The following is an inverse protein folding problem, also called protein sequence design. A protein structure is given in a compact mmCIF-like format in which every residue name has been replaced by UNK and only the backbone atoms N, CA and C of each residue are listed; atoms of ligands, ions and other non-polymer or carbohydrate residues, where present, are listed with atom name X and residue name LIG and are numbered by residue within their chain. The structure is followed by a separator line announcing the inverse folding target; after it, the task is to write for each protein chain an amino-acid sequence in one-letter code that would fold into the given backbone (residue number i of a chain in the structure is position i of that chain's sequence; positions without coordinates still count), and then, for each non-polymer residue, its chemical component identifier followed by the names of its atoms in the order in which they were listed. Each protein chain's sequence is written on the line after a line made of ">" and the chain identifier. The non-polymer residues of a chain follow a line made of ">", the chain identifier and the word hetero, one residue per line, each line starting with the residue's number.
data_IF_781353063499
#
_entry.id   IF_781353063499
#
_cell.length_a   1.000
_cell.length_b   1.000
_cell.length_c   1.000
_cell.angle_alpha   90.00
_cell.angle_beta   90.00
_cell.angle_gamma   90.00
#
_symmetry.space_group_name_H-M   'P 1'
#
loop_
_entity.id
_entity.type
_entity.pdbx_description
1 polymer ?
#
# COMPACT_ATOMS: atom_id res chain seq x y z
N UNK A 1 16.82 40.53 1.38
CA UNK A 1 14.86 39.86 0.79
C UNK A 1 15.71 38.78 -0.22
N UNK A 2 15.93 37.62 0.55
CA UNK A 2 16.10 36.21 -0.01
C UNK A 2 14.83 35.16 -0.37
N UNK A 3 14.80 34.93 -1.70
CA UNK A 3 13.54 34.33 -2.15
C UNK A 3 14.54 32.56 -2.30
N UNK A 4 14.57 32.08 -1.70
CA UNK A 4 15.28 30.73 -1.26
C UNK A 4 13.69 29.71 -2.25
N UNK A 5 14.61 29.21 -3.63
CA UNK A 5 14.34 28.47 -4.66
C UNK A 5 14.63 27.31 -4.33
N UNK A 6 13.42 26.30 -3.56
CA UNK A 6 13.56 24.82 -3.52
C UNK A 6 13.88 24.40 -4.93
N UNK A 7 15.42 23.84 -4.74
CA UNK A 7 15.71 22.67 -5.53
C UNK A 7 15.02 21.36 -5.32
N UNK A 8 13.87 21.39 -6.40
CA UNK A 8 13.41 20.07 -6.39
C UNK A 8 14.35 19.01 -6.74
N UNK A 9 15.03 18.45 -5.68
CA UNK A 9 15.96 16.98 -5.89
C UNK A 9 14.91 15.76 -6.17
N UNK A 10 14.85 15.81 -7.48
CA UNK A 10 14.74 14.56 -8.59
C UNK A 10 15.65 13.59 -8.12
N UNK A 11 15.65 12.69 -6.93
CA UNK A 11 16.64 11.78 -6.49
C UNK A 11 16.76 10.71 -7.99
N UNK A 12 17.23 10.86 -9.23
CA UNK A 12 17.25 9.45 -9.95
C UNK A 12 18.87 8.73 -8.75
N UNK A 13 18.33 7.61 -8.24
CA UNK A 13 18.94 7.05 -7.22
C UNK A 13 20.11 6.29 -8.53
N UNK A 14 21.14 6.50 -8.13
CA UNK A 14 22.55 6.36 -9.55
C UNK A 14 22.25 4.82 -9.93
N UNK A 15 22.25 4.33 -11.10
CA UNK A 15 23.43 3.51 -12.16
C UNK A 15 24.07 3.40 -11.74
N UNK A 16 24.46 1.63 -10.69
CA UNK A 16 25.33 1.19 -10.93
C UNK A 16 25.74 0.34 -12.31
N UNK A 17 26.98 1.10 -13.22
CA UNK A 17 27.47 0.79 -13.81
C UNK A 17 28.15 -0.79 -14.32
N UNK A 18 27.59 -1.39 -14.33
CA UNK A 18 28.34 -2.57 -15.19
C UNK A 18 27.33 -2.71 -16.84
N UNK A 19 28.40 -2.67 -17.41
CA UNK A 19 28.18 -2.64 -19.01
C UNK A 19 28.13 -3.69 -19.41
N UNK A 20 26.84 -4.11 -19.92
CA UNK A 20 25.97 -5.15 -20.21
C UNK A 20 25.45 -4.71 -21.39
N UNK A 21 24.92 -5.01 -22.65
CA UNK A 21 24.65 -4.65 -23.41
C UNK A 21 23.23 -4.47 -23.93
N UNK A 22 22.56 -3.24 -23.64
CA UNK A 22 22.22 -2.25 -23.91
C UNK A 22 20.38 -2.80 -24.05
N UNK A 23 19.81 -4.19 -23.88
CA UNK A 23 18.55 -4.93 -23.47
C UNK A 23 18.28 -5.14 -22.37
N UNK A 24 19.00 -5.22 -21.27
CA UNK A 24 19.11 -5.96 -20.24
C UNK A 24 18.44 -5.25 -18.80
N UNK A 25 19.60 -3.28 -19.22
CA UNK A 25 19.74 -2.43 -18.17
C UNK A 25 17.71 -1.92 -17.52
N UNK A 26 16.96 -1.92 -18.67
CA UNK A 26 15.60 -1.07 -18.61
C UNK A 26 14.21 -2.97 -17.61
N UNK A 27 15.36 -3.73 -18.26
CA UNK A 27 14.52 -5.49 -17.65
C UNK A 27 15.07 -5.50 -16.10
N UNK A 28 16.19 -5.15 -15.84
CA UNK A 28 16.58 -5.28 -14.58
C UNK A 28 15.71 -4.17 -13.41
N UNK A 29 15.89 -3.07 -13.78
CA UNK A 29 15.29 -1.72 -13.10
C UNK A 29 14.16 -1.91 -12.28
N UNK A 30 13.82 -2.48 -13.77
CA UNK A 30 12.16 -3.22 -14.18
C UNK A 30 11.48 -4.01 -12.78
N UNK A 31 12.94 -4.82 -12.72
CA UNK A 31 12.55 -6.46 -12.03
C UNK A 31 13.05 -6.01 -10.28
N UNK A 32 13.90 -5.34 -10.16
CA UNK A 32 14.28 -4.45 -8.80
C UNK A 32 12.93 -3.48 -8.26
N UNK A 33 12.25 -2.75 -8.90
CA UNK A 33 11.45 -2.05 -8.45
C UNK A 33 10.32 -3.34 -8.10
N UNK A 34 9.97 -3.96 -8.84
CA UNK A 34 8.74 -5.38 -8.83
C UNK A 34 9.11 -5.55 -7.61
N UNK A 35 10.71 -5.89 -7.25
CA UNK A 35 10.72 -6.86 -6.17
C UNK A 35 10.76 -6.43 -5.18
N UNK A 36 10.74 -4.91 -4.91
CA UNK A 36 10.52 -4.20 -3.61
C UNK A 36 9.17 -3.80 -2.81
N UNK A 37 8.20 -3.88 -3.44
CA UNK A 37 6.93 -3.03 -3.32
C UNK A 37 6.49 -4.90 -2.18
N UNK A 38 6.78 -6.39 -2.93
CA UNK A 38 6.31 -7.12 -2.29
C UNK A 38 7.32 -7.83 -0.53
N UNK A 39 6.20 -8.37 -0.12
CA UNK A 39 6.31 -8.96 0.91
C UNK A 39 4.89 -8.24 2.05
N UNK A 40 5.23 -8.13 2.99
CA UNK A 40 3.90 -7.34 4.42
C UNK A 40 4.32 -6.07 4.81
N UNK A 41 3.26 -5.64 4.34
CA UNK A 41 2.70 -4.05 4.97
C UNK A 41 2.19 -3.11 5.38
N UNK A 42 2.36 -2.46 6.52
CA UNK A 42 1.04 -1.89 7.70
C UNK A 42 0.97 -0.12 6.91
N UNK A 43 0.20 0.11 6.57
CA UNK A 43 -0.18 1.58 6.84
C UNK A 43 -0.10 1.94 7.76
N UNK A 44 0.19 3.14 7.83
CA UNK A 44 1.21 4.14 9.03
C UNK A 44 0.49 5.69 8.59
N UNK A 45 0.22 5.87 7.24
CA UNK A 45 -0.40 6.87 7.59
C UNK A 45 -1.21 7.05 5.76
N UNK A 46 -2.69 7.88 5.66
CA UNK A 46 -3.12 7.50 4.39
C UNK A 46 -4.15 8.69 4.17
N UNK A 47 -4.50 9.10 3.09
CA UNK A 47 -5.23 10.00 2.80
C UNK A 47 -6.76 10.46 1.63
N UNK A 48 -7.77 10.44 1.60
CA UNK A 48 -8.72 10.28 0.04
C UNK A 48 -9.14 12.02 0.13
N UNK A 49 -9.36 11.95 -1.45
CA UNK A 49 -10.20 12.73 -1.85
C UNK A 49 -11.75 13.21 -2.19
N UNK A 50 -12.21 11.36 -1.80
CA UNK A 50 -13.50 11.09 -1.49
C UNK A 50 -14.18 11.47 -0.22
N UNK A 51 -15.58 11.26 -0.15
CA UNK A 51 -15.90 11.28 1.17
C UNK A 51 -16.32 10.05 1.37
N UNK A 52 -16.07 8.90 0.95
CA UNK A 52 -16.16 7.59 1.18
C UNK A 52 -14.80 7.46 1.63
N UNK A 53 -13.76 7.50 1.33
CA UNK A 53 -13.01 7.14 1.83
C UNK A 53 -12.26 8.18 3.04
N UNK A 54 -12.99 9.48 3.16
CA UNK A 54 -12.92 9.61 4.50
C UNK A 54 -13.55 9.32 5.21
N UNK A 55 -14.53 8.59 5.28
CA UNK A 55 -15.45 7.48 6.41
C UNK A 55 -14.82 6.64 6.38
N UNK A 56 -14.47 5.31 5.39
CA UNK A 56 -13.48 4.28 5.36
C UNK A 56 -12.44 4.54 6.44
N UNK A 57 -11.49 5.45 6.20
CA UNK A 57 -10.00 5.93 6.54
C UNK A 57 -10.40 6.50 8.03
N UNK A 58 -11.44 6.84 8.52
CA UNK A 58 -11.66 7.71 10.05
C UNK A 58 -12.07 6.51 10.70
N UNK A 59 -12.67 5.24 10.12
CA UNK A 59 -13.11 3.87 10.68
C UNK A 59 -11.91 2.90 11.17
N UNK A 60 -11.16 2.95 9.96
CA UNK A 60 -9.99 2.25 10.41
C UNK A 60 -9.17 2.11 11.55
N UNK A 61 -8.64 1.41 12.22
CA UNK A 61 -7.65 0.99 13.08
C UNK A 61 -6.25 0.74 13.11
N UNK A 62 -6.23 -0.36 11.95
CA UNK A 62 -5.61 -0.83 11.44
C UNK A 62 -5.41 -1.42 9.95
N UNK A 63 -4.44 -1.28 9.29
CA UNK A 63 -4.53 -2.47 7.77
C UNK A 63 -3.28 -3.05 7.53
N UNK A 64 -3.13 -4.25 7.17
CA UNK A 64 -2.42 -4.74 6.51
C UNK A 64 -2.19 -5.50 5.50
N UNK A 65 -1.22 -4.97 4.55
CA UNK A 65 -0.98 -5.65 3.63
C UNK A 65 -0.14 -6.73 3.12
N UNK A 66 -0.38 -7.66 2.19
CA UNK A 66 0.45 -9.01 2.04
C UNK A 66 0.52 -8.54 0.26
N UNK A 67 1.58 -8.47 -0.37
CA UNK A 67 1.45 -8.52 -1.74
C UNK A 67 2.76 -9.20 -2.32
N UNK A 68 2.35 -10.49 -2.97
CA UNK A 68 2.90 -11.39 -4.22
C UNK A 68 2.93 -11.56 -5.20
N UNK A 69 3.85 -11.60 -5.70
CA UNK A 69 4.22 -12.05 -6.91
C UNK A 69 3.81 -13.37 -7.80
N UNK A 70 3.10 -13.56 -8.28
CA UNK A 70 2.35 -14.80 -8.88
C UNK A 70 3.09 -15.57 -9.75
N UNK A 71 2.95 -16.97 -9.70
CA UNK A 71 3.82 -17.48 -10.61
C UNK A 71 4.15 -17.27 -12.16
N UNK A 72 3.23 -16.37 -12.96
CA UNK A 72 3.15 -15.96 -14.07
C UNK A 72 3.88 -14.30 -14.02
N UNK A 73 4.47 -14.42 -13.13
CA UNK A 73 5.46 -13.17 -13.23
C UNK A 73 5.22 -12.02 -13.75
N UNK A 74 3.33 -11.92 -13.56
CA UNK A 74 2.92 -10.46 -14.40
C UNK A 74 1.65 -9.89 -13.62
N UNK A 75 1.41 -10.89 -12.66
CA UNK A 75 0.54 -10.72 -12.22
C UNK A 75 0.65 -10.61 -10.06
N UNK A 76 0.52 -9.42 -9.81
CA UNK A 76 0.32 -9.26 -7.96
C UNK A 76 -0.72 -9.52 -7.38
N UNK A 77 -0.66 -10.31 -6.55
CA UNK A 77 -1.78 -10.54 -5.56
C UNK A 77 -1.73 -9.80 -4.22
N UNK A 78 -2.71 -9.11 -3.99
CA UNK A 78 -2.79 -7.96 -2.74
C UNK A 78 -3.47 -8.17 -2.25
N UNK A 79 -3.35 -8.52 -0.48
CA UNK A 79 -4.10 -9.15 0.17
C UNK A 79 -4.45 -8.39 1.28
N UNK A 80 -5.13 -7.14 1.25
CA UNK A 80 -5.13 -6.38 2.75
C UNK A 80 -6.61 -6.25 3.32
N UNK A 81 -6.38 -6.25 4.50
CA UNK A 81 -7.03 -6.85 5.90
C UNK A 81 -7.09 -5.29 6.90
N UNK A 82 -8.42 -5.16 7.40
CA UNK A 82 -8.47 -3.50 8.27
C UNK A 82 -9.12 -4.41 9.40
N UNK A 83 -8.93 -3.61 10.57
CA UNK A 83 -9.70 -3.47 11.51
C UNK A 83 -10.45 -2.49 11.92
N UNK A 84 -11.64 -1.92 12.17
CA UNK A 84 -12.48 -0.71 12.82
C UNK A 84 -12.90 -0.89 13.59
N UNK A 85 -13.13 0.38 14.08
CA UNK A 85 -13.20 0.90 15.74
C UNK A 85 -14.93 0.43 16.13
N UNK A 86 -15.51 -0.14 15.24
CA UNK A 86 -17.27 -0.56 16.19
C UNK A 86 -17.32 -2.04 15.90
N UNK A 87 -16.85 -2.53 15.16
CA UNK A 87 -17.00 -3.97 14.80
C UNK A 87 -15.91 -5.05 14.61
N UNK A 88 -16.19 -6.23 15.42
CA UNK A 88 -14.50 -7.11 14.84
C UNK A 88 -14.88 -7.27 13.39
N UNK A 89 -15.61 -6.68 12.62
CA UNK A 89 -15.48 -6.65 10.89
C UNK A 89 -14.52 -7.05 10.90
N UNK A 90 -13.60 -7.96 10.14
CA UNK A 90 -12.97 -8.33 9.45
C UNK A 90 -13.29 -8.00 7.81
N UNK A 91 -12.50 -7.04 6.93
CA UNK A 91 -12.67 -6.69 6.26
C UNK A 91 -11.72 -7.09 5.28
N UNK A 92 -11.67 -8.20 4.74
CA UNK A 92 -10.34 -8.58 3.50
C UNK A 92 -10.29 -7.92 1.74
N UNK A 93 -9.31 -7.00 1.61
CA UNK A 93 -10.02 -6.95 0.50
C UNK A 93 -8.75 -7.30 -0.84
N UNK A 94 -9.43 -8.61 -1.68
CA UNK A 94 -8.31 -9.16 -2.14
C UNK A 94 -8.42 -8.44 -3.14
N UNK A 95 -7.20 -7.65 -4.24
CA UNK A 95 -6.99 -7.12 -5.64
C UNK A 95 -5.70 -8.08 -6.32
N UNK A 96 -6.11 -8.38 -7.36
CA UNK A 96 -5.33 -8.61 -8.76
C UNK A 96 -4.81 -7.78 -9.10
N UNK A 97 -4.02 -7.30 -9.55
CA UNK A 97 -3.02 -6.39 -10.20
C UNK A 97 -2.15 -6.77 -11.69
N UNK A 98 -2.49 -6.11 -12.37
CA UNK A 98 -1.67 -6.49 -13.57
C UNK A 98 -0.37 -5.46 -13.75
N UNK A 99 0.82 -6.08 -13.99
CA UNK A 99 1.92 -4.56 -14.26
C UNK A 99 1.83 -4.12 -15.85
N UNK A 100 1.52 -3.09 -16.07
CA UNK A 100 1.48 -1.97 -16.93
C UNK A 100 2.64 -1.39 -17.74
N UNK A 101 3.24 -0.83 -16.11
CA UNK A 101 4.45 0.06 -16.61
C UNK A 101 5.17 -0.40 -15.08
N UNK A 102 6.51 0.31 -15.11
CA UNK A 102 7.41 0.35 -13.88
C UNK A 102 6.85 0.30 -12.68
N UNK A 103 5.91 1.55 -12.75
CA UNK A 103 5.29 2.09 -11.23
C UNK A 103 4.02 1.89 -11.53
N UNK A 104 2.89 1.39 -12.67
CA UNK A 104 1.85 1.55 -12.78
C UNK A 104 1.37 0.10 -12.92
N UNK A 105 0.42 -0.25 -11.56
CA UNK A 105 -0.23 -1.47 -11.91
C UNK A 105 -1.95 -1.24 -12.40
N UNK A 106 -2.77 -2.09 -12.67
CA UNK A 106 -4.18 -1.67 -12.86
C UNK A 106 -4.82 -3.46 -12.31
N UNK A 107 -5.86 -2.87 -11.77
CA UNK A 107 -6.40 -4.00 -11.14
C UNK A 107 -7.20 -4.80 -12.25
N UNK A 108 -7.68 -6.34 -12.20
CA UNK A 108 -8.41 -7.30 -13.24
C UNK A 108 -9.27 -7.47 -12.11
N UNK A 109 -9.36 -7.26 -11.04
CA UNK A 109 -10.43 -8.64 -10.17
C UNK A 109 -10.19 -7.49 -8.55
N UNK A 110 -11.66 -7.19 -8.30
CA UNK A 110 -11.36 -6.94 -6.94
C UNK A 110 -12.75 -7.64 -5.85
N UNK A 111 -12.49 -8.13 -5.36
CA UNK A 111 -12.94 -9.14 -4.35
C UNK A 111 -13.04 -8.68 -2.71
N UNK A 112 -13.89 -8.35 -2.10
CA UNK A 112 -14.48 -7.69 -0.81
C UNK A 112 -14.85 -8.90 0.05
N UNK A 113 -14.53 -8.97 1.29
CA UNK A 113 -14.52 -10.39 2.24
C UNK A 113 -15.15 -9.71 3.64
N UNK A 114 -16.51 -9.48 3.81
CA UNK A 114 -16.83 -8.96 5.06
C UNK A 114 -17.47 -9.89 5.51
N UNK A 115 -16.72 -10.37 7.05
CA UNK A 115 -17.56 -11.93 7.88
C UNK A 115 -17.78 -12.61 7.49
N UNK A 116 -16.88 -13.18 6.59
CA UNK A 116 -16.37 -14.73 5.69
C UNK A 116 -17.15 -14.38 4.25
N UNK A 117 -18.11 -13.44 3.82
CA UNK A 117 -18.86 -13.23 2.88
C UNK A 117 -18.28 -12.80 1.70
N UNK A 118 -17.64 -13.08 1.04
CA UNK A 118 -17.18 -12.59 -0.22
C UNK A 118 -17.96 -12.38 -1.44
N UNK A 119 -17.63 -11.13 -1.90
CA UNK A 119 -18.76 -10.33 -3.13
C UNK A 119 -17.45 -9.77 -4.15
N UNK A 120 -17.67 -10.27 -5.13
CA UNK A 120 -17.18 -9.55 -6.22
C UNK A 120 -17.87 -8.16 -6.48
N UNK A 121 -16.47 -7.07 -6.59
CA UNK A 121 -16.90 -5.73 -6.85
C UNK A 121 -16.62 -5.38 -8.54
N UNK A 122 -17.31 -5.06 -9.09
CA UNK A 122 -16.79 -5.00 -10.16
C UNK A 122 -16.64 -3.13 -10.09
N UNK A 123 -15.53 -3.08 -10.53
CA UNK A 123 -14.61 -1.71 -10.28
C UNK A 123 -13.46 -1.33 -11.33
N UNK A 124 -13.04 -0.70 -11.37
CA UNK A 124 -11.60 -0.39 -12.53
C UNK A 124 -11.10 0.85 -11.74
N UNK A 125 -10.01 0.57 -12.32
CA UNK A 125 -8.97 1.34 -11.40
C UNK A 125 -7.60 1.08 -11.56
N UNK A 126 -6.34 2.10 -11.13
CA UNK A 126 -4.81 1.90 -11.05
C UNK A 126 -4.65 2.47 -9.34
N UNK A 127 -2.96 1.75 -9.24
CA UNK A 127 -2.42 1.73 -8.68
C UNK A 127 -1.34 2.18 -9.30
N UNK A 128 -0.51 3.49 -9.16
CA UNK A 128 0.94 4.20 -9.10
C UNK A 128 1.13 3.63 -7.95
N UNK A 129 3.09 3.02 -7.92
CA UNK A 129 3.95 3.35 -6.69
C UNK A 129 5.05 4.14 -7.25
N UNK A 130 5.16 5.52 -6.11
CA UNK A 130 6.16 6.62 -6.14
C UNK A 130 7.25 6.26 -5.54
N UNK A 131 7.84 6.11 -4.44
CA UNK A 131 9.11 6.05 -3.62
C UNK A 131 8.61 4.48 -2.86
N UNK A 132 9.84 3.91 -2.93
CA UNK A 132 9.74 2.37 -2.10
C UNK A 132 11.34 2.54 -1.55
N UNK A 133 11.76 3.13 -0.23
CA UNK A 133 12.45 2.97 0.28
C UNK A 133 12.41 1.09 1.09
N UNK A 134 13.91 0.48 1.61
CA UNK A 134 13.91 -0.76 1.89
C UNK A 134 12.95 -1.23 3.09
N UNK A 135 12.13 -0.43 3.66
CA UNK A 135 11.18 -0.41 4.30
C UNK A 135 10.23 0.61 4.38
N UNK A 136 9.97 1.49 3.73
CA UNK A 136 8.71 2.00 2.92
C UNK A 136 7.90 2.46 1.67
N UNK A 137 7.16 2.16 1.61
CA UNK A 137 6.25 2.18 0.23
C UNK A 137 4.86 3.38 0.27
N UNK A 138 5.25 4.10 -0.98
CA UNK A 138 4.08 5.18 -1.15
C UNK A 138 3.29 4.76 -2.36
N UNK A 139 1.82 4.52 -2.47
CA UNK A 139 1.10 3.70 -3.23
C UNK A 139 -0.26 5.07 -3.72
N UNK A 140 -0.53 5.47 -4.78
CA UNK A 140 -1.47 5.93 -5.40
C UNK A 140 -2.69 5.18 -5.82
N UNK A 141 -3.71 4.84 -5.15
CA UNK A 141 -4.92 4.00 -5.31
C UNK A 141 -5.86 5.02 -6.26
N UNK A 142 -6.56 4.74 -7.74
CA UNK A 142 -7.30 5.68 -7.71
C UNK A 142 -8.69 5.00 -8.43
N UNK A 143 -9.63 4.98 -7.94
CA UNK A 143 -10.63 3.99 -8.70
C UNK A 143 -12.10 4.92 -8.73
N UNK A 144 -12.77 4.26 -9.70
CA UNK A 144 -14.42 4.74 -10.06
C UNK A 144 -14.96 5.19 -8.93
N UNK A 145 -15.14 3.49 -7.88
CA UNK A 145 -15.82 3.35 -6.98
C UNK A 145 -15.54 3.75 -5.72
N UNK A 146 -13.87 4.02 -5.44
CA UNK A 146 -13.51 4.26 -4.07
C UNK A 146 -12.74 5.55 -4.33
N UNK A 147 -12.59 6.23 -5.56
CA UNK A 147 -11.78 7.61 -5.18
C UNK A 147 -10.44 7.46 -5.32
N UNK A 148 -9.63 8.59 -5.02
CA UNK A 148 -8.49 8.65 -5.08
C UNK A 148 -7.97 8.33 -3.51
N UNK A 149 -6.37 7.64 -3.30
CA UNK A 149 -5.94 7.74 -1.85
C UNK A 149 -4.47 8.11 -2.44
N UNK A 150 -4.08 8.35 -1.23
CA UNK A 150 -2.53 8.35 -1.17
C UNK A 150 -2.33 7.74 0.13
N UNK A 151 -1.60 6.83 -0.12
CA UNK A 151 -1.37 5.39 1.11
C UNK A 151 0.30 5.15 1.29
N UNK A 152 0.35 5.44 2.47
CA UNK A 152 2.32 5.05 3.08
C UNK A 152 1.89 4.44 4.00
N UNK A 153 3.08 3.15 3.78
CA UNK A 153 3.02 1.97 4.47
C UNK A 153 4.44 1.82 4.66
N UNK A 154 4.99 1.13 5.86
CA UNK A 154 6.03 0.51 6.82
C UNK A 154 5.95 -1.00 6.48
N UNK A 155 7.81 -1.27 6.01
CA UNK A 155 7.23 -2.68 5.89
C UNK A 155 6.97 -3.25 7.54
N UNK A 156 6.07 -4.79 7.57
CA UNK A 156 5.81 -5.47 8.67
C UNK A 156 7.49 -5.37 9.92
N UNK A 157 7.17 -5.08 11.12
CA UNK A 157 7.85 -4.92 11.87
C UNK A 157 9.00 -3.52 12.22
N UNK A 158 8.69 -2.28 11.03
CA UNK A 158 9.27 -1.42 10.97
C UNK A 158 8.18 -0.27 11.55
N UNK A 159 7.07 -0.46 11.90
CA UNK A 159 5.89 0.52 12.11
C UNK A 159 5.86 0.89 13.71
N UNK A 160 6.76 -0.04 14.10
CA UNK A 160 6.77 0.16 15.54
C UNK A 160 7.10 1.39 15.98
N UNK A 161 8.01 2.22 15.58
CA UNK A 161 8.34 3.26 16.09
C UNK A 161 7.40 4.50 15.85
N UNK A 162 6.79 4.78 17.00
CA UNK A 162 5.76 5.72 16.68
C UNK A 162 6.30 7.43 16.52
N UNK A 163 7.67 7.34 17.37
CA UNK A 163 8.32 8.79 17.16
C UNK A 163 8.41 9.01 16.08
N UNK A 164 8.96 7.83 15.84
CA UNK A 164 9.78 8.10 13.71
C UNK A 164 8.80 8.44 12.93
N UNK A 165 7.59 7.77 12.60
CA UNK A 165 6.24 7.76 12.32
C UNK A 165 5.67 9.47 12.59
N UNK A 166 5.47 9.86 13.63
CA UNK A 166 5.35 11.40 13.72
C UNK A 166 6.37 12.40 13.27
N UNK A 167 7.60 12.27 13.64
CA UNK A 167 8.70 12.82 13.00
C UNK A 167 8.35 12.98 11.04
N UNK A 168 8.09 11.61 10.54
CA UNK A 168 8.01 11.89 8.96
C UNK A 168 6.46 12.57 8.59
N UNK A 169 5.73 13.19 9.43
CA UNK A 169 4.02 13.13 9.37
C UNK A 169 3.61 14.71 8.21
N UNK A 170 4.85 15.57 8.54
CA UNK A 170 4.99 16.78 8.29
C UNK A 170 5.54 16.57 6.16
N UNK A 171 6.18 15.85 6.55
CA UNK A 171 6.78 15.02 4.70
C UNK A 171 5.57 14.57 4.23
N UNK A 172 4.73 13.62 4.64
CA UNK A 172 3.39 12.93 4.27
C UNK A 172 2.95 13.98 3.81
N UNK A 173 2.36 14.74 4.57
CA UNK A 173 1.10 15.90 3.87
C UNK A 173 2.23 17.06 3.33
N UNK A 174 3.32 17.35 3.12
CA UNK A 174 3.67 18.31 1.59
C UNK A 174 3.46 17.08 0.83
N UNK A 175 4.05 16.04 0.95
CA UNK A 175 3.64 14.70 -0.51
C UNK A 175 1.85 14.75 -0.97
N UNK A 176 1.18 14.48 0.05
CA UNK A 176 -0.24 14.67 0.11
C UNK A 176 -0.91 16.40 -1.03
N UNK A 177 -0.59 18.14 -0.43
CA UNK A 177 -0.30 18.59 -1.27
C UNK A 177 0.30 19.08 -2.65
N UNK A 178 1.35 18.01 -2.50
CA UNK A 178 1.88 18.25 -3.87
C UNK A 178 1.07 17.25 -5.03
N UNK A 179 0.29 16.55 -4.52
CA UNK A 179 -1.14 15.27 -5.10
C UNK A 179 -2.27 15.88 -5.04
N UNK A 180 -2.49 17.09 -4.67
CA UNK A 180 -3.67 17.60 -4.45
C UNK A 180 -4.84 16.74 -3.52
N UNK A 181 -4.07 16.15 -2.81
CA UNK A 181 -4.86 15.77 -1.66
C UNK A 181 -5.48 16.51 -0.46
N UNK A 182 -6.72 16.80 0.24
CA UNK A 182 -7.43 17.35 0.88
C UNK A 182 -7.11 17.11 2.76
N UNK A 183 -6.55 17.17 3.07
CA UNK A 183 -5.56 17.46 4.83
C UNK A 183 -6.36 17.12 6.25
N UNK A 184 -8.60 17.51 5.64
CA UNK A 184 -8.75 17.51 6.55
C UNK A 184 -9.61 15.55 7.62
N UNK A 185 -9.26 14.60 6.68
CA UNK A 185 -9.63 13.70 7.03
C UNK A 185 -8.45 12.46 6.54
N UNK A 186 -7.39 12.51 7.88
CA UNK A 186 -6.24 11.53 7.82
C UNK A 186 -6.36 10.90 8.60
N UNK A 187 -5.83 9.64 8.12
CA UNK A 187 -5.85 8.70 9.09
C UNK A 187 -3.96 8.58 9.48
N UNK A 188 -3.85 8.19 10.55
CA UNK A 188 -2.47 7.63 11.31
C UNK A 188 -2.31 6.69 12.06
N UNK A 189 -1.89 5.54 11.96
CA UNK A 189 -1.99 5.05 12.80
C UNK A 189 -1.08 5.02 13.99
N UNK A 190 -1.77 4.06 14.98
CA UNK A 190 -1.38 5.00 16.63
C UNK A 190 -0.55 3.88 16.68
N UNK A 191 0.44 2.82 16.75
CA UNK A 191 0.65 1.90 16.61
C UNK A 191 0.16 0.85 17.85
N UNK A 192 -1.20 0.52 18.42
CA UNK A 192 -1.81 0.25 19.24
C UNK A 192 -2.63 -0.61 19.05
N UNK A 193 -3.55 -0.62 17.56
CA UNK A 193 -4.53 -1.88 17.00
C UNK A 193 -3.28 -2.73 16.90
N UNK A 194 -3.94 -3.88 16.99
CA UNK A 194 -3.85 -5.49 16.47
C UNK A 194 -4.19 -5.48 15.07
N UNK A 195 -3.57 -6.36 14.08
CA UNK A 195 -3.76 -6.76 13.17
C UNK A 195 -4.78 -8.04 12.99
N UNK A 196 -5.37 -8.19 11.81
CA UNK A 196 -5.93 -9.10 11.73
C UNK A 196 -4.78 -10.43 10.99
N UNK A 197 -5.20 -11.14 11.71
CA UNK A 197 -3.94 -12.08 11.51
C UNK A 197 -4.97 -13.42 10.20
N UNK A 198 -5.18 -14.02 9.47
CA UNK A 198 -5.75 -15.06 9.23
C UNK A 198 -6.17 -16.08 9.78
N UNK A 199 -6.89 -16.31 9.70
CA UNK A 199 -7.66 -18.09 10.77
C UNK A 199 -7.26 -18.02 10.29
N UNK A 200 -5.63 -19.42 11.18
CA UNK A 200 -5.32 -20.73 11.07
C UNK A 200 -6.41 -21.29 10.49
N UNK A 201 -6.91 -22.30 9.59
CA UNK A 201 -7.69 -23.51 9.68
C UNK A 201 -7.44 -24.21 11.12
N UNK A 202 -8.90 -25.15 11.60
CA UNK A 202 -9.22 -25.32 12.78
C UNK A 202 -7.97 -26.49 13.14
N UNK A 203 -6.78 -26.57 14.26
CA UNK A 203 -5.77 -27.53 14.24
C UNK A 203 -6.94 -29.03 13.93
N UNK A 204 -6.53 -29.95 13.26
CA UNK A 204 -7.44 -30.78 13.20
C UNK A 204 -6.78 -32.02 14.47
N UNK A 205 -8.13 -32.41 15.16
CA UNK A 205 -7.82 -32.70 16.50
C UNK A 205 -6.90 -33.91 16.42
N UNK A 206 -5.79 -33.97 16.55
CA UNK A 206 -5.35 -35.63 17.04
C UNK A 206 -6.25 -36.48 17.63
N UNK A 207 -6.53 -37.33 17.72
CA UNK A 207 -7.07 -38.64 17.94
C UNK A 207 -6.38 -39.54 18.27
N UNK A 208 -6.24 -39.24 19.66
CA UNK A 208 -4.70 -40.05 20.77
C UNK A 208 -5.68 -41.49 20.57
N UNK A 209 -4.97 -42.47 20.30
CA UNK A 209 -5.19 -43.84 19.91
C UNK A 209 -4.96 -44.61 20.63
#
# INVERSE_FOLDING_TARGET
>A
KHSEKFVVVIIYRLFYYFAVPTHQMILISLIIFSCKVYGDWVLVWAVSDNPKGHEILQNTTSSHVEMKLQPDNKTIEYNERNMYLHTPLYSGLLLVFVVVSIVTCVFLLLVEETNGVRKMVNDSGKVDFLESCDDCMTMIYDSETYGRYLLLYRRDGHHRDVEQMKAHQASHEKLAKCWHFPLEHVFIYDGVADFCHKKSAPEEKTEEH
#
